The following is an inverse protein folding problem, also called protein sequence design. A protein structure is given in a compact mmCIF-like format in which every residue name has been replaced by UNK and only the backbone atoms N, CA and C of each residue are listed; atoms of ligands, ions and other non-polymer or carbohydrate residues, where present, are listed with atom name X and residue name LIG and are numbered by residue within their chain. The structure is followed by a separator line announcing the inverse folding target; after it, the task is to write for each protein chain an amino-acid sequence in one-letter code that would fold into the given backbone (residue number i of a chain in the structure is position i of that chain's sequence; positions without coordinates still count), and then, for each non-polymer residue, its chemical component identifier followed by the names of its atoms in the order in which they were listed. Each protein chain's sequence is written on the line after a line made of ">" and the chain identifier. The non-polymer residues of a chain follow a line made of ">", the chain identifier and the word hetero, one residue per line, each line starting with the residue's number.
data_IF_351482789165
#
_entry.id   IF_351482789165
#
_cell.length_a   1.000
_cell.length_b   1.000
_cell.length_c   1.000
_cell.angle_alpha   90.00
_cell.angle_beta   90.00
_cell.angle_gamma   90.00
#
_symmetry.space_group_name_H-M   'P 1'
#
loop_
_entity.id
_entity.type
_entity.pdbx_description
1 polymer ?
#
# COMPACT_ATOMS: atom_id res chain seq x y z
N UNK A 1 70.39 -0.99 -1.65
CA UNK A 1 70.23 -0.07 -0.61
C UNK A 1 68.77 0.70 -2.41
N UNK A 2 68.75 -0.20 -2.99
CA UNK A 2 67.22 0.23 -3.86
C UNK A 2 66.26 -1.14 -3.62
N UNK A 3 66.66 -2.29 -3.64
CA UNK A 3 65.81 -3.47 -3.86
C UNK A 3 64.94 -3.83 -2.52
N UNK A 4 65.64 -3.14 -1.42
CA UNK A 4 65.08 -3.04 -0.19
C UNK A 4 64.26 -2.37 0.14
N UNK A 5 64.11 -0.94 -0.63
CA UNK A 5 62.61 -0.29 -0.79
C UNK A 5 61.34 -0.21 -1.17
N UNK A 6 62.01 -1.26 -2.80
CA UNK A 6 61.05 -1.98 -3.54
C UNK A 6 60.40 -3.12 -3.09
N UNK A 7 60.83 -4.00 -2.15
CA UNK A 7 60.30 -5.17 -1.26
C UNK A 7 59.21 -4.55 -0.43
N UNK A 8 59.38 -3.09 0.39
CA UNK A 8 58.54 -2.85 1.19
C UNK A 8 57.54 -2.40 0.23
N UNK A 9 57.80 -1.43 -0.37
CA UNK A 9 56.60 -0.79 -1.55
C UNK A 9 55.50 -2.17 -1.73
N UNK A 10 55.89 -3.16 -1.72
CA UNK A 10 54.94 -3.96 -2.30
C UNK A 10 54.43 -5.23 -1.49
N UNK A 11 54.98 -4.77 0.27
CA UNK A 11 53.82 -5.38 0.96
C UNK A 11 52.98 -4.46 1.56
N UNK A 12 52.91 -3.05 1.18
CA UNK A 12 51.91 -2.34 1.64
C UNK A 12 50.90 -1.93 0.98
N UNK A 13 51.24 -2.68 -0.31
CA UNK A 13 49.35 -3.10 -1.41
C UNK A 13 48.84 -4.27 -0.99
N UNK A 14 49.68 -4.79 -0.04
CA UNK A 14 48.66 -6.86 0.06
C UNK A 14 47.96 -6.50 1.25
N UNK A 15 47.54 -5.41 2.14
CA UNK A 15 47.24 -4.81 2.74
C UNK A 15 45.35 -4.33 3.37
N UNK A 16 45.61 -3.62 2.08
CA UNK A 16 44.33 -3.00 1.47
C UNK A 16 43.15 -3.33 0.97
N UNK A 17 42.94 -4.71 1.34
CA UNK A 17 42.04 -5.53 0.54
C UNK A 17 41.03 -5.55 1.34
N UNK A 18 40.83 -4.62 2.13
CA UNK A 18 39.65 -4.26 2.80
C UNK A 18 37.96 -4.27 2.75
N UNK A 19 37.66 -5.39 2.33
CA UNK A 19 36.01 -6.07 2.49
C UNK A 19 35.42 -5.13 2.21
N UNK A 20 35.11 -4.04 0.73
CA UNK A 20 34.01 -3.43 0.23
C UNK A 20 33.02 -4.51 0.67
N UNK A 21 32.46 -4.87 1.41
CA UNK A 21 30.75 -5.39 1.62
C UNK A 21 30.34 -4.61 1.66
N UNK A 22 29.44 -3.95 0.21
CA UNK A 22 28.42 -3.58 -0.08
C UNK A 22 27.34 -3.89 0.94
N UNK A 23 26.99 -3.36 2.26
CA UNK A 23 25.48 -3.85 2.83
C UNK A 23 25.05 -3.35 1.78
N UNK A 24 24.15 -4.25 0.75
CA UNK A 24 22.64 -4.40 0.01
C UNK A 24 21.74 -4.18 1.19
N UNK A 25 21.63 -2.86 1.76
CA UNK A 25 20.71 -1.76 2.72
C UNK A 25 19.31 -2.38 2.15
N UNK A 26 19.16 -3.55 3.26
CA UNK A 26 17.28 -3.74 2.84
C UNK A 26 16.91 -2.45 2.58
N UNK A 27 16.28 -2.57 1.52
CA UNK A 27 15.78 -1.03 0.56
C UNK A 27 14.56 -1.22 1.54
N UNK A 28 14.29 -0.18 2.43
CA UNK A 28 12.92 -0.29 3.37
C UNK A 28 11.95 0.40 2.86
N UNK A 29 10.91 -0.61 2.06
CA UNK A 29 9.92 -0.24 1.57
C UNK A 29 8.99 0.89 2.57
N UNK A 30 9.49 2.39 2.58
CA UNK A 30 8.77 3.26 2.71
C UNK A 30 7.85 3.82 1.86
N UNK A 31 6.62 3.43 2.50
CA UNK A 31 5.21 4.31 1.94
C UNK A 31 5.41 5.52 1.90
N UNK A 32 5.30 6.24 0.73
CA UNK A 32 5.47 7.58 0.69
C UNK A 32 4.17 8.31 0.56
N UNK A 33 4.22 9.48 1.33
CA UNK A 33 3.36 10.58 0.98
C UNK A 33 2.91 11.47 -0.04
N UNK A 34 1.70 11.27 -0.83
CA UNK A 34 1.56 11.76 -1.80
C UNK A 34 0.55 12.61 -1.45
N UNK A 35 -0.27 13.35 -0.68
CA UNK A 35 -1.34 14.72 -0.50
C UNK A 35 -1.83 14.44 1.68
N UNK A 36 -1.92 15.62 1.57
CA UNK A 36 -2.42 15.75 3.03
C UNK A 36 -3.54 16.51 2.95
N UNK A 37 -4.32 15.47 3.46
CA UNK A 37 -5.69 16.45 3.63
C UNK A 37 -6.39 17.06 5.11
N UNK A 38 -6.22 18.33 5.67
CA UNK A 38 -6.40 18.65 6.86
C UNK A 38 -5.48 17.66 7.45
N UNK A 39 -5.77 17.42 8.90
CA UNK A 39 -5.13 16.49 9.90
C UNK A 39 -4.74 14.90 9.20
N UNK A 40 -5.40 14.69 7.84
CA UNK A 40 -4.76 13.15 7.91
C UNK A 40 -4.05 13.26 6.47
N UNK A 41 -3.39 11.71 5.91
CA UNK A 41 -2.41 11.88 5.32
C UNK A 41 -2.71 10.58 3.59
N UNK A 42 -3.06 11.05 2.65
CA UNK A 42 -2.80 9.52 1.48
C UNK A 42 -1.53 9.14 1.12
N UNK A 43 -1.52 8.56 1.57
CA UNK A 43 -0.50 7.22 1.01
C UNK A 43 -0.60 7.03 -0.27
N UNK A 44 1.01 6.58 -1.11
CA UNK A 44 0.98 5.98 -2.51
C UNK A 44 0.14 4.57 -2.40
N UNK A 45 0.29 3.62 -1.49
CA UNK A 45 -0.19 2.25 -1.42
C UNK A 45 -1.81 2.56 -1.42
N UNK A 46 -2.30 3.39 -0.68
CA UNK A 46 -3.94 3.36 -1.10
C UNK A 46 -4.29 4.46 -2.18
N UNK A 47 -3.62 5.03 -3.07
CA UNK A 47 -4.01 5.20 -4.66
C UNK A 47 -3.67 4.64 -5.15
N UNK A 48 -2.37 3.59 -4.97
CA UNK A 48 -2.65 2.34 -6.19
C UNK A 48 -3.45 1.46 -6.17
N UNK A 49 -3.65 1.12 -4.78
CA UNK A 49 -4.53 0.09 -4.18
C UNK A 49 -6.37 0.65 -5.03
N UNK A 50 -6.45 1.79 -5.05
CA UNK A 50 -7.65 2.72 -5.93
C UNK A 50 -7.78 3.06 -7.14
N UNK A 51 -6.27 2.69 -7.79
CA UNK A 51 -6.14 2.65 -9.28
C UNK A 51 -6.55 0.88 -9.73
N UNK A 52 -6.43 0.10 -8.57
CA UNK A 52 -6.29 -1.28 -9.10
C UNK A 52 -8.15 -1.36 -9.33
N UNK A 53 -8.59 -0.81 -8.14
CA UNK A 53 -9.90 -1.38 -7.86
C UNK A 53 -10.87 -0.31 -8.73
N UNK A 54 -10.19 0.25 -9.60
CA UNK A 54 -10.87 1.02 -10.77
C UNK A 54 -10.67 0.81 -11.92
N UNK A 55 -9.61 -0.22 -12.18
CA UNK A 55 -9.16 -0.88 -12.97
C UNK A 55 -9.61 -2.23 -13.45
N UNK A 56 -10.34 -2.51 -12.13
CA UNK A 56 -10.76 -3.82 -12.00
C UNK A 56 -12.22 -3.46 -12.43
N UNK A 57 -12.89 -2.62 -11.97
CA UNK A 57 -14.57 -1.95 -12.34
C UNK A 57 -14.58 -1.70 -13.70
N UNK A 58 -13.46 -1.29 -14.29
CA UNK A 58 -13.75 -0.82 -15.77
C UNK A 58 -13.47 -2.10 -16.68
N UNK A 59 -12.71 -3.32 -16.24
CA UNK A 59 -12.87 -4.43 -16.74
C UNK A 59 -13.85 -5.35 -16.66
N UNK A 60 -14.73 -5.46 -15.69
CA UNK A 60 -16.16 -6.01 -14.96
C UNK A 60 -17.27 -5.03 -15.79
N UNK A 61 -16.80 -3.86 -15.99
CA UNK A 61 -18.02 -2.91 -17.28
C UNK A 61 -17.39 -3.74 -18.54
N UNK A 62 -16.81 -4.69 -19.21
CA UNK A 62 -16.71 -5.28 -20.49
C UNK A 62 -15.20 -4.64 -21.08
N UNK A 63 -14.93 -3.33 -20.80
CA UNK A 63 -13.91 -2.57 -21.65
C UNK A 63 -12.43 -3.82 -21.43
N UNK A 64 -12.22 -3.32 -22.46
CA UNK A 64 -10.83 -4.23 -23.29
C UNK A 64 -9.66 -3.56 -23.83
N UNK A 65 -8.42 -3.94 -23.90
CA UNK A 65 -7.62 -3.43 -24.79
C UNK A 65 -7.12 -1.48 -24.99
N UNK A 66 -7.17 -1.01 -25.75
CA UNK A 66 -7.27 0.55 -26.05
C UNK A 66 -8.08 1.25 -25.34
N UNK A 67 -9.64 0.73 -25.41
CA UNK A 67 -10.70 1.35 -24.59
C UNK A 67 -10.31 1.48 -22.79
N UNK A 68 -9.93 0.53 -22.67
CA UNK A 68 -9.80 0.54 -21.37
C UNK A 68 -8.28 1.04 -21.09
N UNK A 69 -7.44 0.96 -21.62
CA UNK A 69 -6.12 2.04 -20.79
C UNK A 69 -6.88 3.64 -21.65
N UNK A 70 -7.54 4.00 -22.59
CA UNK A 70 -8.00 5.14 -22.46
C UNK A 70 -8.73 5.75 -21.34
N UNK A 71 -9.74 4.92 -21.24
CA UNK A 71 -11.44 5.37 -19.83
C UNK A 71 -10.09 5.02 -19.14
N UNK A 72 -8.98 4.19 -18.58
CA UNK A 72 -8.33 4.35 -17.26
C UNK A 72 -7.63 5.66 -17.34
N UNK A 73 -6.79 6.49 -18.29
CA UNK A 73 -6.61 7.20 -18.42
C UNK A 73 -6.86 8.36 -18.04
N UNK A 74 -8.32 8.72 -18.35
CA UNK A 74 -9.66 9.74 -18.19
C UNK A 74 -9.67 9.78 -17.30
N UNK A 75 -10.07 8.56 -16.56
CA UNK A 75 -10.66 8.07 -14.73
C UNK A 75 -9.13 9.05 -13.87
N UNK A 76 -8.36 7.85 -14.22
CA UNK A 76 -6.53 8.28 -13.46
C UNK A 76 -6.70 9.51 -12.35
N UNK A 77 -6.39 10.61 -13.00
CA UNK A 77 -6.96 11.81 -12.42
C UNK A 77 -7.73 12.40 -11.21
N UNK A 78 -9.27 11.71 -11.81
CA UNK A 78 -10.27 11.31 -10.62
C UNK A 78 -9.88 11.21 -9.22
N UNK A 79 -9.04 10.12 -9.54
CA UNK A 79 -9.16 8.85 -7.97
C UNK A 79 -8.46 9.86 -7.30
N UNK A 80 -7.35 10.99 -6.99
CA UNK A 80 -6.65 11.55 -6.00
C UNK A 80 -7.76 12.02 -5.27
N UNK A 81 -8.84 12.89 -6.20
CA UNK A 81 -9.98 13.79 -5.64
C UNK A 81 -10.74 13.00 -5.19
N UNK A 82 -11.45 11.57 -5.71
CA UNK A 82 -12.62 10.96 -4.95
C UNK A 82 -11.75 10.46 -3.48
N UNK A 83 -10.62 10.61 -3.32
CA UNK A 83 -9.63 10.19 -2.22
C UNK A 83 -9.81 11.01 -0.76
N UNK A 84 -9.39 12.52 -1.72
CA UNK A 84 -9.48 13.47 -0.68
C UNK A 84 -10.62 13.61 -0.40
N UNK A 85 -11.99 13.78 -1.49
CA UNK A 85 -13.63 13.40 -0.54
C UNK A 85 -13.90 12.82 -0.03
N UNK A 86 -13.39 11.62 -0.25
CA UNK A 86 -14.22 10.57 0.92
C UNK A 86 -13.48 10.81 2.41
N UNK A 87 -11.93 11.39 2.42
CA UNK A 87 -11.20 11.83 3.47
C UNK A 87 -12.19 13.26 3.91
N UNK A 88 -12.35 14.20 3.29
CA UNK A 88 -13.17 15.49 3.81
C UNK A 88 -14.65 14.63 4.70
N UNK A 89 -15.19 13.84 3.38
CA UNK A 89 -16.25 13.24 4.42
C UNK A 89 -16.60 12.42 5.45
N UNK A 90 -15.61 11.82 5.88
CA UNK A 90 -15.22 10.68 7.14
C UNK A 90 -15.24 12.12 8.39
N UNK A 91 -14.31 13.13 8.07
CA UNK A 91 -13.69 14.32 9.15
C UNK A 91 -14.70 14.61 9.13
N UNK A 92 -15.72 15.31 8.43
CA UNK A 92 -17.29 15.62 8.58
C UNK A 92 -18.24 15.06 9.26
N UNK A 93 -18.48 13.73 8.58
CA UNK A 93 -19.32 13.00 9.66
C UNK A 93 -18.81 12.82 10.79
N UNK A 94 -17.57 12.65 11.49
CA UNK A 94 -16.36 12.77 12.65
C UNK A 94 -16.83 14.05 13.37
N UNK A 95 -16.79 14.91 12.99
CA UNK A 95 -17.27 16.70 13.61
C UNK A 95 -18.63 16.77 13.92
N UNK A 96 -19.95 15.96 13.31
CA UNK A 96 -21.08 15.86 13.14
C UNK A 96 -21.88 14.57 14.03
N UNK A 97 -20.66 13.88 14.84
CA UNK A 97 -20.86 13.08 15.86
C UNK A 97 -22.08 12.01 14.73
N UNK A 98 -21.98 11.86 13.89
CA UNK A 98 -22.84 10.40 13.09
C UNK A 98 -22.15 9.45 13.55
N UNK A 99 -22.67 8.07 14.87
CA UNK A 99 -22.02 6.98 14.36
C UNK A 99 -22.79 5.76 14.47
N UNK A 100 -21.92 5.58 13.30
CA UNK A 100 -23.01 4.12 12.97
C UNK A 100 -22.18 2.35 13.49
N UNK A 101 -21.12 2.65 14.31
CA UNK A 101 -20.85 1.51 14.90
C UNK A 101 -22.00 0.41 14.95
N UNK A 102 -23.72 0.61 15.92
CA UNK A 102 -24.40 -0.08 15.82
C UNK A 102 -24.81 -0.45 15.15
N UNK A 103 -24.82 -0.53 14.00
CA UNK A 103 -25.37 -0.51 12.54
C UNK A 103 -24.26 -1.55 11.75
N UNK A 104 -22.78 -1.05 12.33
CA UNK A 104 -21.96 -2.06 11.74
C UNK A 104 -21.77 -3.22 12.54
N UNK A 105 -21.89 -3.46 13.95
CA UNK A 105 -22.32 -4.47 14.66
C UNK A 105 -22.97 -5.02 14.29
N UNK A 106 -24.33 -4.53 14.07
CA UNK A 106 -25.40 -5.57 13.75
C UNK A 106 -25.08 -6.35 12.11
N UNK A 107 -24.59 -5.46 11.52
CA UNK A 107 -24.20 -6.02 10.41
C UNK A 107 -23.41 -7.14 9.71
N UNK A 108 -22.52 -6.92 10.98
CA UNK A 108 -20.76 -8.39 11.75
C UNK A 108 -21.55 -9.39 12.19
N UNK A 109 -23.01 -9.37 12.55
CA UNK A 109 -23.50 -10.06 13.50
C UNK A 109 -24.18 -10.72 12.49
N UNK A 110 -24.92 -9.99 11.39
CA UNK A 110 -25.35 -10.78 10.15
C UNK A 110 -24.96 -11.58 9.58
N UNK A 111 -23.50 -11.04 9.12
CA UNK A 111 -22.13 -11.87 8.10
C UNK A 111 -22.07 -13.11 8.94
N UNK A 112 -22.07 -12.77 10.10
CA UNK A 112 -21.69 -14.11 11.27
C UNK A 112 -22.01 -15.09 11.23
N UNK A 113 -23.36 -14.65 11.13
CA UNK A 113 -24.80 -16.06 11.17
C UNK A 113 -24.82 -16.77 9.47
N UNK A 114 -24.50 -16.01 8.42
CA UNK A 114 -24.83 -16.58 7.38
C UNK A 114 -23.59 -17.08 6.47
N UNK A 115 -22.30 -16.91 7.28
CA UNK A 115 -21.35 -17.99 6.98
C UNK A 115 -21.04 -19.06 8.21
N UNK A 116 -21.81 -19.44 9.06
CA UNK A 116 -22.18 -20.42 10.46
C UNK A 116 -20.46 -19.55 10.97
N UNK A 117 -20.11 -18.86 11.38
CA UNK A 117 -18.99 -18.14 12.11
C UNK A 117 -19.87 -17.91 13.93
N UNK A 118 -19.39 -18.32 15.20
CA UNK A 118 -19.45 -17.86 16.11
C UNK A 118 -18.59 -17.29 16.47
N UNK A 119 -17.34 -16.21 16.12
CA UNK A 119 -16.67 -15.11 16.35
C UNK A 119 -16.30 -14.51 15.36
N UNK A 120 -15.53 -13.10 15.29
CA UNK A 120 -15.15 -12.43 14.12
C UNK A 120 -13.77 -12.68 13.49
N UNK A 121 -12.78 -13.53 14.24
CA UNK A 121 -11.75 -14.34 13.71
C UNK A 121 -12.32 -15.29 12.93
N UNK A 122 -13.24 -16.14 12.79
CA UNK A 122 -13.20 -17.10 12.03
C UNK A 122 -14.13 -16.48 10.78
N UNK A 123 -14.87 -15.25 10.95
CA UNK A 123 -15.39 -14.38 9.72
C UNK A 123 -14.01 -14.21 8.90
N UNK A 124 -13.47 -13.10 9.71
CA UNK A 124 -12.08 -12.43 8.80
C UNK A 124 -11.16 -13.73 8.37
N UNK A 125 -11.23 -14.70 8.96
CA UNK A 125 -10.55 -16.15 8.00
C UNK A 125 -11.08 -16.71 6.66
N UNK A 126 -12.04 -16.48 6.90
CA UNK A 126 -13.59 -16.73 5.69
C UNK A 126 -12.85 -15.75 5.15
N UNK A 127 -13.07 -14.36 5.48
CA UNK A 127 -12.53 -13.31 4.31
C UNK A 127 -11.21 -13.42 3.45
N UNK A 128 -10.40 -13.60 4.56
CA UNK A 128 -9.17 -13.72 3.81
C UNK A 128 -9.33 -15.18 2.50
N UNK A 129 -9.87 -16.52 3.16
CA UNK A 129 -9.91 -16.87 2.26
C UNK A 129 -10.77 -16.88 1.22
N UNK A 130 -11.66 -15.73 0.92
CA UNK A 130 -12.18 -15.55 -0.10
C UNK A 130 -11.79 -14.19 -0.79
N UNK A 131 -10.68 -13.60 -0.45
CA UNK A 131 -9.18 -12.68 -1.60
C UNK A 131 -9.51 -11.66 -1.07
N UNK A 132 -10.57 -11.36 0.51
CA UNK A 132 -10.66 -9.91 1.26
C UNK A 132 -9.84 -9.44 1.97
N UNK A 133 -8.33 -8.98 2.08
CA UNK A 133 -7.35 -8.62 3.07
C UNK A 133 -7.91 -7.58 3.84
N UNK A 134 -7.79 -7.90 5.27
CA UNK A 134 -8.34 -7.19 6.35
C UNK A 134 -7.32 -6.54 7.40
N UNK A 135 -6.05 -6.56 6.27
CA UNK A 135 -4.80 -5.51 7.01
C UNK A 135 -4.23 -4.07 6.22
#
# INVERSE_FOLDING_TARGET
>A
MKFLKLAFLLGITLLCVDYSFAQEGDAKLIDEVIARVNSGVIMRSAFESAQKDVLEELKKQGLKGEELEKKFNEWKPRILDELINTQLLAQRAKDLSINVEPQVNQQLLRMMKENNCESVECLGQKMREAGFDDG
#
